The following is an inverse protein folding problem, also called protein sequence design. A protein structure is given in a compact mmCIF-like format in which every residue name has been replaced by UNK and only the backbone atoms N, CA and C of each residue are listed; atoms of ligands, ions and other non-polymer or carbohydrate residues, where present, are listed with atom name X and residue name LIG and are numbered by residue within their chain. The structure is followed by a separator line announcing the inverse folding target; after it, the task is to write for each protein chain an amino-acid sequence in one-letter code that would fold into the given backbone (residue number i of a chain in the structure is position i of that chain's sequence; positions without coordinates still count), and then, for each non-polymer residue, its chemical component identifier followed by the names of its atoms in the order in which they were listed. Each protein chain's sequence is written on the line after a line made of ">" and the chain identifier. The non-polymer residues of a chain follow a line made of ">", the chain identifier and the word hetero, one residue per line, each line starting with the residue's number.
data_IF_705488220220
#
_entry.id   IF_705488220220
#
_cell.length_a   1.000
_cell.length_b   1.000
_cell.length_c   1.000
_cell.angle_alpha   90.00
_cell.angle_beta   90.00
_cell.angle_gamma   90.00
#
_symmetry.space_group_name_H-M   'P 1'
#
loop_
_entity.id
_entity.type
_entity.pdbx_description
1 polymer ?
#
# COMPACT_ATOMS: atom_id res chain seq x y z
N UNK A 1 -12.94 2.45 -4.09
CA UNK A 1 -11.92 2.64 -3.00
C UNK A 1 -11.90 1.65 -1.65
N UNK A 2 -12.93 2.22 -1.03
CA UNK A 2 -12.87 0.84 0.22
C UNK A 2 -12.68 -0.35 0.18
N UNK A 3 -12.86 -0.99 -1.02
CA UNK A 3 -12.65 -2.17 -1.49
C UNK A 3 -11.89 -2.29 -1.95
N UNK A 4 -10.61 -1.95 -2.08
CA UNK A 4 -9.11 -2.13 -2.42
C UNK A 4 -8.87 -1.71 -1.03
N UNK A 5 -8.92 -1.26 -0.39
CA UNK A 5 -8.34 -1.12 1.40
C UNK A 5 -8.68 -2.47 2.21
N UNK A 6 -10.25 -3.01 1.69
CA UNK A 6 -10.69 -4.75 2.09
C UNK A 6 -9.98 -5.88 1.71
N UNK A 7 -9.46 -5.70 0.22
CA UNK A 7 -8.29 -6.24 -0.23
C UNK A 7 -7.12 -6.33 0.05
N UNK A 8 -6.57 -5.05 0.76
CA UNK A 8 -5.06 -5.05 1.09
C UNK A 8 -5.10 -5.78 2.99
N UNK A 9 -6.08 -5.01 3.57
CA UNK A 9 -6.25 -5.66 4.76
C UNK A 9 -6.66 -7.46 4.42
N UNK A 10 -6.92 -7.83 3.91
CA UNK A 10 -7.38 -9.65 3.72
C UNK A 10 -6.46 -10.06 3.01
N UNK A 11 -5.28 -9.38 1.86
CA UNK A 11 -4.06 -9.84 1.83
C UNK A 11 -2.71 -9.80 2.70
N UNK A 12 -2.61 -8.68 3.88
CA UNK A 12 -2.31 -8.76 4.98
C UNK A 12 -2.38 -9.86 5.80
N UNK A 13 -3.31 -10.22 5.96
CA UNK A 13 -4.01 -11.30 6.54
C UNK A 13 -3.86 -12.48 6.62
N UNK A 14 -3.34 -12.90 4.90
CA UNK A 14 -3.15 -13.61 3.87
C UNK A 14 -1.53 -14.10 4.16
N UNK A 15 -0.90 -13.08 4.24
CA UNK A 15 0.82 -13.08 4.03
C UNK A 15 1.15 -13.87 5.46
N UNK A 16 0.19 -12.80 6.82
CA UNK A 16 1.13 -12.92 7.89
C UNK A 16 0.82 -14.52 8.66
N UNK A 17 -0.65 -15.26 7.76
CA UNK A 17 -0.76 -16.37 8.04
C UNK A 17 0.18 -17.42 7.53
N UNK A 18 1.19 -17.12 7.01
CA UNK A 18 2.51 -17.84 5.92
C UNK A 18 3.13 -17.59 6.50
N UNK A 19 3.49 -16.68 7.07
CA UNK A 19 5.15 -16.28 8.12
C UNK A 19 5.40 -14.96 7.73
N UNK A 20 4.59 -14.47 6.58
CA UNK A 20 4.99 -12.88 5.54
C UNK A 20 4.79 -11.54 6.53
N UNK A 21 5.55 -11.14 7.30
CA UNK A 21 5.53 -10.03 7.49
C UNK A 21 5.29 -8.56 6.66
N UNK A 22 3.71 -8.27 6.18
CA UNK A 22 3.18 -7.53 5.98
C UNK A 22 2.65 -6.61 6.18
N UNK A 23 2.69 -5.04 5.85
CA UNK A 23 2.01 -4.07 6.25
C UNK A 23 1.25 -3.31 5.42
N UNK A 24 0.08 -2.58 5.43
CA UNK A 24 -0.79 -1.95 5.09
C UNK A 24 -0.71 -0.99 5.27
N UNK A 25 -0.77 0.04 4.38
CA UNK A 25 -0.57 1.55 3.90
C UNK A 25 -1.27 1.88 2.85
N UNK A 26 -2.28 3.24 3.71
CA UNK A 26 -3.03 3.64 2.86
C UNK A 26 -3.43 5.62 2.90
N UNK A 27 -3.66 6.07 1.72
CA UNK A 27 -3.80 7.40 2.24
C UNK A 27 -5.27 7.79 2.51
N UNK A 28 -6.16 6.47 2.51
CA UNK A 28 -7.36 6.95 3.87
C UNK A 28 -6.76 6.57 4.95
N UNK A 29 -7.35 7.78 5.58
CA UNK A 29 -7.02 7.82 7.40
C UNK A 29 -8.30 6.92 8.11
N UNK A 30 -7.53 5.94 8.35
CA UNK A 30 -8.50 4.94 9.32
C UNK A 30 -7.41 4.36 10.74
N UNK A 31 -8.31 4.87 11.97
CA UNK A 31 -7.19 5.29 13.09
C UNK A 31 -7.00 3.92 13.26
N UNK A 32 -8.00 2.80 13.00
CA UNK A 32 -7.95 1.61 13.72
C UNK A 32 -7.10 0.45 13.06
N UNK A 33 -7.48 0.65 11.24
CA UNK A 33 -7.57 -0.68 10.50
C UNK A 33 -6.11 -0.66 9.85
N UNK A 34 -5.25 0.28 9.85
CA UNK A 34 -4.13 0.83 8.41
C UNK A 34 -3.25 1.70 9.02
N UNK A 35 -1.91 1.75 8.36
CA UNK A 35 -0.94 2.66 8.68
C UNK A 35 -1.43 4.03 7.74
N UNK A 36 -1.27 5.03 8.03
CA UNK A 36 -0.95 6.33 6.71
C UNK A 36 -0.36 5.62 6.15
N UNK A 37 -0.42 6.44 4.80
CA UNK A 37 0.85 6.41 3.71
C UNK A 37 1.69 7.73 4.04
N UNK A 38 3.12 7.13 4.49
CA UNK A 38 4.21 7.86 4.57
C UNK A 38 5.32 7.09 3.97
N UNK A 39 6.10 7.76 2.82
CA UNK A 39 6.72 7.23 2.24
C UNK A 39 8.09 6.73 3.08
N UNK A 40 8.80 7.57 3.79
CA UNK A 40 9.76 6.88 4.58
C UNK A 40 9.24 5.78 5.70
N UNK A 41 7.91 5.40 5.88
CA UNK A 41 7.81 4.44 6.61
C UNK A 41 7.54 3.34 5.67
N UNK A 42 7.15 3.33 4.77
CA UNK A 42 7.16 2.23 3.49
C UNK A 42 8.45 1.77 3.36
N UNK A 43 9.45 2.80 3.05
CA UNK A 43 11.37 2.37 2.99
C UNK A 43 11.37 1.50 4.12
N UNK A 44 11.36 2.40 5.20
CA UNK A 44 11.40 2.01 6.61
C UNK A 44 11.43 0.25 6.80
N UNK A 45 9.79 -0.35 6.13
CA UNK A 45 9.39 -1.43 6.46
C UNK A 45 9.78 -2.42 5.19
N UNK A 46 10.05 -1.82 3.79
CA UNK A 46 11.27 -2.55 3.52
C UNK A 46 12.68 -2.97 3.20
N UNK A 47 12.92 -1.56 3.95
CA UNK A 47 14.69 -2.21 3.98
C UNK A 47 14.74 -2.96 5.36
N UNK A 48 13.37 -3.54 6.06
CA UNK A 48 13.40 -4.63 7.22
C UNK A 48 13.29 -5.80 6.41
N UNK A 49 13.07 -5.90 4.99
CA UNK A 49 12.31 -7.25 4.31
C UNK A 49 10.54 -7.25 4.43
N UNK A 50 10.55 -6.26 4.78
CA UNK A 50 8.58 -6.50 4.60
C UNK A 50 7.84 -5.85 3.51
N UNK A 51 6.94 -7.17 3.28
CA UNK A 51 5.84 -6.79 2.20
C UNK A 51 5.13 -5.74 2.60
N UNK A 52 5.03 -4.64 1.57
CA UNK A 52 4.19 -3.03 1.75
C UNK A 52 3.12 -3.45 1.15
N UNK A 53 1.64 -3.23 1.31
CA UNK A 53 0.84 -3.20 0.66
C UNK A 53 0.43 -1.64 0.42
N UNK A 54 0.01 -0.67 -0.76
CA UNK A 54 -0.71 0.25 -0.83
C UNK A 54 -2.19 -0.34 -0.98
N UNK A 55 -3.38 0.61 0.16
CA UNK A 55 -4.03 0.20 -0.19
C UNK A 55 -4.64 1.76 -0.44
N UNK A 56 -6.45 1.19 -0.97
CA UNK A 56 -7.21 3.11 -1.42
C UNK A 56 -6.12 3.58 -2.42
N UNK A 57 -5.64 2.86 -3.54
CA UNK A 57 -5.02 3.83 -4.38
C UNK A 57 -5.41 4.46 -5.22
N UNK A 58 -6.79 5.08 -5.04
CA UNK A 58 -7.48 5.71 -6.09
C UNK A 58 -7.96 7.13 -5.01
N UNK A 59 -7.31 7.06 -3.85
CA UNK A 59 -7.60 8.51 -2.94
C UNK A 59 -6.61 9.10 -2.86
N UNK A 60 -5.46 8.33 -3.12
CA UNK A 60 -3.86 9.27 -2.95
C UNK A 60 -3.99 11.00 -3.79
N UNK A 61 -4.85 10.83 -4.88
CA UNK A 61 -4.32 12.65 -5.15
C UNK A 61 -6.00 13.30 -5.81
N UNK A 62 -7.11 12.73 -4.68
CA UNK A 62 -8.57 13.52 -4.53
C UNK A 62 -9.24 13.19 -6.44
N UNK A 63 -8.32 12.52 -6.86
CA UNK A 63 -8.93 13.05 -8.54
C UNK A 63 -9.65 10.99 -9.04
N UNK A 64 -10.81 11.24 -8.76
CA UNK A 64 -11.38 9.61 -9.29
C UNK A 64 -11.66 9.41 -10.68
N UNK A 65 -10.28 9.91 -11.59
CA UNK A 65 -9.92 9.46 -12.81
C UNK A 65 -9.03 8.59 -13.02
N UNK A 66 -8.25 8.53 -11.26
CA UNK A 66 -6.97 7.67 -11.98
C UNK A 66 -7.37 6.22 -12.00
N UNK A 67 -6.20 5.53 -12.71
CA UNK A 67 -6.51 4.23 -12.67
C UNK A 67 -5.58 3.48 -11.99
N UNK A 68 -5.62 2.30 -11.78
CA UNK A 68 -4.82 2.15 -10.38
C UNK A 68 -3.39 1.57 -10.98
N UNK A 69 -3.03 1.32 -12.13
CA UNK A 69 -1.39 1.11 -13.15
C UNK A 69 -1.06 2.53 -13.12
N UNK A 70 -1.47 3.78 -13.13
CA UNK A 70 -0.86 5.51 -12.37
C UNK A 70 -1.01 4.98 -11.33
N UNK A 71 -1.36 4.79 -10.61
CA UNK A 71 -1.52 4.86 -9.10
C UNK A 71 0.14 3.83 -8.75
N UNK A 72 -0.07 2.48 -9.32
CA UNK A 72 1.44 1.95 -9.19
C UNK A 72 2.36 2.54 -9.37
N UNK A 73 2.45 3.00 -10.70
CA UNK A 73 3.59 3.74 -10.94
C UNK A 73 4.21 4.92 -10.65
N UNK A 74 2.92 5.67 -9.66
CA UNK A 74 3.56 6.56 -8.51
C UNK A 74 4.35 6.22 -7.60
N UNK A 75 3.30 5.07 -6.87
CA UNK A 75 3.89 4.33 -6.01
C UNK A 75 5.55 3.98 -6.01
N UNK A 76 5.28 3.32 -7.43
CA UNK A 76 7.06 3.02 -7.48
C UNK A 76 8.29 3.70 -7.54
N UNK A 77 7.59 4.78 -8.29
CA UNK A 77 8.72 5.74 -8.28
C UNK A 77 9.04 6.40 -6.98
N UNK A 78 7.98 6.79 -6.22
CA UNK A 78 8.42 7.26 -4.71
C UNK A 78 8.58 6.06 -3.98
N UNK A 79 8.96 5.03 -4.03
CA UNK A 79 9.89 4.02 -3.21
C UNK A 79 11.27 3.91 -4.41
N UNK A 80 11.32 3.97 -4.88
CA UNK A 80 12.31 3.75 -6.19
C UNK A 80 12.54 2.65 -6.20
N UNK A 81 11.46 1.80 -7.11
CA UNK A 81 11.53 0.57 -7.32
C UNK A 81 12.21 0.39 -8.49
N UNK A 82 12.94 -0.97 -8.61
CA UNK A 82 14.18 -1.22 -9.43
C UNK A 82 12.83 -1.76 -11.08
N UNK A 83 11.51 -2.17 -10.59
CA UNK A 83 10.61 -2.52 -12.02
C UNK A 83 9.22 -2.77 -11.26
N UNK A 84 8.50 -2.61 -12.33
CA UNK A 84 6.91 -2.88 -11.95
C UNK A 84 6.41 -3.63 -12.65
N UNK A 85 5.59 -4.43 -12.14
CA UNK A 85 5.15 -5.49 -13.01
C UNK A 85 3.64 -5.87 -13.09
#
# INVERSE_FOLDING_TARGET
>A
MMASVTNAVLLQASLEKIGIEARVQTTLVMQDATEPYIRRRAMCHLEKGRVVIFGGIGAAMGNPLLTTDSAAALRASEVNADVLL
#
